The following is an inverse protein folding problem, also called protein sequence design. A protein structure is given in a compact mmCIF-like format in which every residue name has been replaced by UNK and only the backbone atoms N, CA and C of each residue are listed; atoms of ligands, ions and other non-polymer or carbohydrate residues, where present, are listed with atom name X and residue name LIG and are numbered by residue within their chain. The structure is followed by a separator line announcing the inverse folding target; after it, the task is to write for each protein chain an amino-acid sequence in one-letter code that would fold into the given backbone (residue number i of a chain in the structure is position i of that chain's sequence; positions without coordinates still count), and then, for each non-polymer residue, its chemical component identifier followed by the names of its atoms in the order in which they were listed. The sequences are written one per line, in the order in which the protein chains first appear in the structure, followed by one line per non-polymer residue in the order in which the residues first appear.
data_IF_233209561141
#
_entry.id   IF_233209561141
#
_cell.length_a   1.000
_cell.length_b   1.000
_cell.length_c   1.000
_cell.angle_alpha   90.00
_cell.angle_beta   90.00
_cell.angle_gamma   90.00
#
_symmetry.space_group_name_H-M   'P 1'
#
loop_
_entity.id
_entity.type
_entity.pdbx_description
1 polymer ?
#
# COMPACT_ATOMS: atom_id res chain seq x y z
N UNK A 1 22.13 -31.75 10.66
CA UNK A 1 22.08 -30.82 9.34
C UNK A 1 21.15 -30.32 9.21
N UNK A 2 20.72 -29.52 10.04
CA UNK A 2 19.19 -28.85 9.50
C UNK A 2 19.19 -28.26 8.20
N UNK A 3 18.17 -28.90 7.38
CA UNK A 3 18.19 -28.34 6.14
C UNK A 3 17.32 -27.28 6.01
N UNK A 4 18.15 -26.00 6.07
CA UNK A 4 17.57 -24.55 5.71
C UNK A 4 17.18 -24.93 4.44
N UNK A 5 16.00 -25.38 3.98
CA UNK A 5 15.09 -25.06 2.49
C UNK A 5 15.56 -23.90 2.12
N UNK A 6 16.06 -23.25 1.74
CA UNK A 6 16.41 -22.02 0.70
C UNK A 6 15.54 -22.49 -0.47
N UNK A 7 14.04 -22.08 -0.32
CA UNK A 7 13.37 -22.80 -1.22
C UNK A 7 13.57 -21.14 -2.85
N UNK A 8 14.64 -21.67 -3.76
CA UNK A 8 14.97 -21.14 -4.89
C UNK A 8 13.86 -20.88 -5.51
N UNK A 9 13.80 -20.05 -6.58
CA UNK A 9 13.07 -19.73 -7.81
C UNK A 9 11.44 -19.04 -7.28
N UNK A 10 11.63 -17.85 -7.12
CA UNK A 10 11.18 -16.22 -7.65
C UNK A 10 11.50 -15.62 -6.37
N UNK A 11 13.11 -15.24 -7.39
CA UNK A 11 13.63 -14.29 -7.06
C UNK A 11 12.72 -12.80 -7.56
N UNK A 12 11.78 -12.31 -6.81
CA UNK A 12 11.27 -10.98 -6.39
C UNK A 12 12.86 -10.23 -6.68
N UNK A 13 12.92 -9.22 -7.53
CA UNK A 13 13.51 -8.10 -8.34
C UNK A 13 14.21 -7.20 -7.23
N UNK A 14 13.32 -7.34 -6.08
CA UNK A 14 12.79 -6.60 -5.05
C UNK A 14 12.96 -7.01 -3.50
N UNK A 15 13.19 -6.38 -2.69
CA UNK A 15 13.43 -7.06 -0.81
C UNK A 15 12.00 -7.05 -0.38
N UNK A 16 11.63 -8.03 0.30
CA UNK A 16 10.06 -7.92 0.73
C UNK A 16 8.97 -7.88 0.03
N UNK A 17 9.50 -8.37 -1.24
CA UNK A 17 8.35 -8.98 -2.09
C UNK A 17 7.88 -10.09 -3.02
N UNK A 18 6.76 -10.69 -3.07
CA UNK A 18 7.10 -11.91 -3.41
C UNK A 18 5.50 -11.64 -4.60
N UNK A 19 5.99 -12.66 -5.40
CA UNK A 19 4.63 -12.55 -7.24
C UNK A 19 3.95 -13.62 -6.59
N UNK A 20 2.26 -14.00 -6.82
CA UNK A 20 1.70 -15.20 -6.75
C UNK A 20 1.40 -15.43 -7.85
N UNK A 21 1.22 -16.75 -8.23
CA UNK A 21 0.70 -17.80 -9.32
C UNK A 21 0.22 -16.98 -9.94
N UNK A 22 -1.20 -15.99 -9.89
CA UNK A 22 -1.92 -15.02 -10.73
C UNK A 22 -1.12 -13.92 -10.90
N UNK A 23 -0.48 -14.15 -10.77
CA UNK A 23 0.90 -12.94 -11.16
C UNK A 23 0.69 -11.32 -10.14
N UNK A 24 -0.47 -11.53 -9.06
CA UNK A 24 -0.42 -10.26 -8.00
C UNK A 24 0.64 -10.20 -7.68
N UNK A 25 1.45 -9.10 -7.33
CA UNK A 25 2.76 -8.69 -6.72
C UNK A 25 2.03 -8.32 -5.05
N UNK A 26 2.91 -8.60 -3.88
CA UNK A 26 2.24 -8.73 -2.68
C UNK A 26 3.52 -7.90 -1.69
N UNK A 27 3.42 -7.30 -0.69
CA UNK A 27 4.33 -6.49 0.22
C UNK A 27 3.55 -7.01 1.53
N UNK A 28 4.78 -7.24 2.29
CA UNK A 28 4.52 -7.49 3.72
C UNK A 28 5.95 -7.11 4.59
N UNK A 29 5.76 -7.08 6.03
CA UNK A 29 6.89 -6.21 6.58
C UNK A 29 6.78 -6.93 8.08
N UNK A 30 7.78 -6.80 8.50
CA UNK A 30 7.87 -7.52 10.06
C UNK A 30 7.96 -6.38 11.07
N UNK A 31 7.01 -6.58 12.14
CA UNK A 31 7.55 -5.44 13.08
C UNK A 31 8.40 -6.01 13.88
N UNK A 32 9.60 -4.66 14.36
CA UNK A 32 10.22 -4.82 15.21
C UNK A 32 10.33 -5.08 16.59
N UNK A 33 11.09 -5.44 17.09
CA UNK A 33 10.66 -5.95 18.87
C UNK A 33 9.19 -6.90 18.70
N UNK A 34 8.63 -8.01 18.08
CA UNK A 34 7.39 -8.41 17.49
C UNK A 34 7.73 -9.44 16.93
N UNK A 35 6.74 -10.58 17.09
CA UNK A 35 6.45 -11.60 16.06
C UNK A 35 5.31 -10.93 14.75
N UNK A 36 4.58 -10.11 15.23
CA UNK A 36 4.08 -9.65 14.03
C UNK A 36 4.20 -9.19 12.98
N UNK A 37 2.86 -9.15 11.87
CA UNK A 37 3.46 -8.68 10.35
C UNK A 37 2.68 -7.76 9.88
N UNK A 38 2.80 -6.91 9.32
CA UNK A 38 2.10 -5.58 8.67
C UNK A 38 2.10 -5.96 7.34
N UNK A 39 0.69 -6.28 6.93
CA UNK A 39 0.05 -6.56 5.60
C UNK A 39 0.49 -4.94 4.56
N UNK A 40 0.99 -4.67 3.68
CA UNK A 40 0.97 -3.33 2.71
C UNK A 40 0.13 -3.48 1.66
N UNK A 41 -0.22 -4.62 1.20
CA UNK A 41 -0.91 -4.67 0.21
C UNK A 41 -0.82 -5.32 -0.73
N UNK A 42 -1.54 -5.36 -1.78
CA UNK A 42 -1.06 -6.16 -3.13
C UNK A 42 -1.29 -5.21 -4.29
N UNK A 43 -0.52 -5.56 -4.93
CA UNK A 43 -0.18 -4.61 -6.08
C UNK A 43 -0.50 -5.27 -7.45
N UNK A 44 -0.27 -4.84 -8.83
CA UNK A 44 0.02 -5.00 -10.15
C UNK A 44 1.52 -4.62 -10.49
N UNK A 45 2.35 -3.72 -10.03
CA UNK A 45 3.68 -4.56 -10.27
C UNK A 45 4.65 -4.15 -9.44
N UNK A 46 5.77 -4.93 -9.75
CA UNK A 46 7.22 -5.07 -8.75
C UNK A 46 7.45 -3.74 -8.29
N UNK A 47 7.46 -2.94 -8.89
CA UNK A 47 7.83 -1.69 -8.40
C UNK A 47 7.15 -0.88 -7.07
N UNK A 48 5.86 -0.93 -7.36
CA UNK A 48 4.60 -0.59 -6.60
C UNK A 48 4.66 -0.97 -4.97
N UNK A 49 4.60 -2.38 -5.58
CA UNK A 49 4.92 -2.89 -3.96
C UNK A 49 6.46 -2.69 -3.28
N UNK A 50 7.36 -2.59 -4.51
CA UNK A 50 8.40 -2.17 -3.78
C UNK A 50 8.87 -1.15 -2.97
N UNK A 51 8.37 -0.10 -3.37
CA UNK A 51 7.93 1.41 -2.89
C UNK A 51 7.28 1.29 -1.65
N UNK A 52 6.06 0.67 -1.72
CA UNK A 52 5.35 0.56 -0.10
C UNK A 52 5.81 -0.03 0.98
N UNK A 53 6.93 -1.40 0.31
CA UNK A 53 7.97 -1.83 1.13
C UNK A 53 9.09 -0.64 1.88
N UNK A 54 9.22 0.25 1.23
CA UNK A 54 10.55 1.07 1.45
C UNK A 54 9.99 1.85 2.57
N UNK A 55 8.82 2.61 2.06
CA UNK A 55 7.86 3.34 2.91
C UNK A 55 7.91 3.13 4.36
N UNK A 56 7.07 1.64 4.14
CA UNK A 56 7.17 0.79 5.70
C UNK A 56 8.34 0.56 6.43
N UNK A 57 9.39 0.18 5.96
CA UNK A 57 10.42 -0.41 6.54
C UNK A 57 11.33 1.17 6.76
N UNK A 58 11.23 2.06 6.34
CA UNK A 58 11.89 3.77 6.45
C UNK A 58 11.12 4.21 7.79
N UNK A 59 9.43 3.85 8.11
CA UNK A 59 9.17 3.46 9.55
C UNK A 59 9.24 3.20 10.47
N UNK A 60 9.50 2.03 10.13
CA UNK A 60 9.65 0.87 11.50
C UNK A 60 10.78 0.91 11.77
N UNK A 61 11.44 0.92 10.73
CA UNK A 61 13.00 0.32 11.37
C UNK A 61 14.04 2.02 11.57
N UNK A 62 13.59 2.91 11.33
CA UNK A 62 14.43 4.32 11.01
C UNK A 62 15.85 4.42 10.34
N UNK A 63 16.12 3.66 9.68
CA UNK A 63 17.53 3.07 9.44
C UNK A 63 18.64 4.78 8.88
N UNK A 64 19.76 4.30 9.79
CA UNK A 64 20.44 5.65 9.76
C UNK A 64 20.78 5.94 8.27
N UNK A 65 21.23 4.58 7.28
CA UNK A 65 21.07 4.90 5.71
C UNK A 65 20.18 4.38 5.13
N UNK A 66 20.14 4.98 3.93
CA UNK A 66 18.83 4.48 3.26
C UNK A 66 19.38 3.52 1.77
N UNK A 67 20.66 2.90 2.39
CA UNK A 67 21.20 1.54 1.39
C UNK A 67 20.39 0.33 1.40
N UNK A 68 20.06 0.15 2.81
CA UNK A 68 19.09 -0.84 2.45
C UNK A 68 17.79 -1.13 1.97
N UNK A 69 17.60 0.10 1.47
CA UNK A 69 15.90 0.21 0.93
C UNK A 69 16.47 -0.15 -0.67
N UNK A 70 15.17 -0.31 -1.26
CA UNK A 70 14.73 -0.69 -2.94
C UNK A 70 14.96 0.40 -4.20
N UNK A 71 14.65 1.68 -3.47
CA UNK A 71 14.32 3.24 -3.96
C UNK A 71 14.97 4.01 -3.27
N UNK A 72 15.99 3.80 -2.87
CA UNK A 72 17.15 5.15 -1.34
C UNK A 72 16.46 6.87 -2.21
N UNK A 73 16.62 7.01 -3.52
CA UNK A 73 16.36 8.58 -4.06
C UNK A 73 14.70 8.76 -3.78
N UNK A 74 14.01 7.43 -3.98
CA UNK A 74 11.99 7.73 -3.85
C UNK A 74 12.10 8.51 -2.42
N UNK A 75 12.62 7.84 -1.32
CA UNK A 75 12.13 8.26 0.18
C UNK A 75 12.51 9.51 0.60
N UNK A 76 11.25 10.55 0.69
CA UNK A 76 11.98 11.69 1.29
C UNK A 76 12.11 11.49 2.96
N UNK A 77 13.28 11.65 3.82
CA UNK A 77 13.48 12.33 4.93
C UNK A 77 11.82 12.97 5.62
N UNK A 78 11.13 13.45 5.13
CA UNK A 78 9.86 14.03 5.76
C UNK A 78 8.82 12.94 6.15
N UNK A 79 9.11 11.70 5.50
CA UNK A 79 7.98 10.61 6.19
C UNK A 79 8.35 10.19 6.97
N UNK A 80 8.97 11.07 7.69
CA UNK A 80 9.16 9.41 9.52
C UNK A 80 8.57 10.21 10.58
N UNK A 81 7.44 10.97 10.42
CA UNK A 81 6.90 11.10 11.42
C UNK A 81 5.60 10.36 12.04
N UNK A 82 5.39 9.32 11.41
CA UNK A 82 4.38 8.29 11.42
C UNK A 82 4.28 7.27 12.76
N UNK A 83 3.96 7.23 13.27
CA UNK A 83 4.61 6.76 14.72
C UNK A 83 2.85 4.99 14.69
N UNK A 84 2.00 5.29 14.40
CA UNK A 84 0.95 3.90 14.56
C UNK A 84 0.64 3.19 13.49
N UNK A 85 1.28 1.83 13.23
CA UNK A 85 1.17 0.70 12.43
C UNK A 85 0.06 0.76 10.95
N UNK A 86 -1.22 1.42 11.67
CA UNK A 86 -1.97 1.80 10.65
C UNK A 86 -1.58 3.27 9.99
N UNK A 87 -0.82 4.31 10.26
CA UNK A 87 -0.38 5.04 9.32
C UNK A 87 0.41 4.92 8.49
N UNK A 88 1.38 3.77 8.99
CA UNK A 88 2.07 3.51 8.40
C UNK A 88 1.86 2.39 7.11
N UNK A 89 1.04 1.69 7.63
CA UNK A 89 0.22 0.10 6.30
C UNK A 89 -0.76 1.60 5.50
N UNK A 90 -0.96 2.71 5.97
CA UNK A 90 -2.16 3.27 4.95
C UNK A 90 -1.20 4.12 3.95
N UNK A 91 0.10 4.89 4.59
CA UNK A 91 1.04 5.63 4.05
C UNK A 91 1.56 4.93 2.91
N UNK A 92 2.14 3.64 3.05
CA UNK A 92 2.60 2.14 2.37
C UNK A 92 2.22 2.06 1.52
N UNK A 93 0.71 1.85 1.61
CA UNK A 93 -0.15 1.27 0.51
C UNK A 93 -0.74 1.97 -0.49
N UNK A 94 -0.65 3.58 0.15
CA UNK A 94 -0.99 4.70 -1.01
C UNK A 94 0.27 4.70 -1.90
N UNK A 95 1.54 5.12 -0.89
CA UNK A 95 2.76 5.00 -2.07
C UNK A 95 2.87 4.11 -2.86
N UNK A 96 2.53 2.74 -2.85
CA UNK A 96 2.66 1.81 -3.89
C UNK A 96 1.83 1.52 -4.79
N UNK A 97 0.14 2.15 -4.68
CA UNK A 97 -0.75 2.22 -5.43
C UNK A 97 -0.44 3.76 -6.59
N UNK A 98 -0.05 4.50 -5.84
CA UNK A 98 0.63 5.29 -7.30
C UNK A 98 1.20 5.48 -8.01
N UNK A 99 2.21 4.51 -7.37
CA UNK A 99 3.53 4.35 -8.61
C UNK A 99 2.96 2.59 -9.20
N UNK A 100 1.89 2.30 -8.80
CA UNK A 100 1.10 0.85 -9.90
C UNK A 100 -0.01 2.30 -10.49
N UNK A 101 -0.56 3.00 -10.10
CA UNK A 101 -0.89 3.53 -11.32
C UNK A 101 -0.30 4.49 -12.10
N UNK A 102 0.76 5.58 -12.33
CA UNK A 102 1.91 5.74 -12.71
C UNK A 102 2.27 5.06 -13.77
N UNK A 103 2.63 3.86 -13.31
CA UNK A 103 2.99 2.74 -14.19
C UNK A 103 1.95 2.60 -15.47
N UNK A 104 0.80 2.12 -14.84
CA UNK A 104 -0.23 1.43 -15.38
C UNK A 104 -0.69 2.66 -16.69
N UNK A 105 -0.60 3.92 -16.15
CA UNK A 105 -1.13 5.04 -16.94
C UNK A 105 0.10 5.10 -17.96
N UNK A 106 1.22 5.21 -18.26
CA UNK A 106 2.43 4.93 -18.64
C UNK A 106 2.60 3.91 -19.86
N UNK A 107 2.23 3.50 -19.61
CA UNK A 107 2.06 1.89 -20.73
C UNK A 107 0.82 2.31 -21.40
N UNK A 108 0.04 3.21 -21.14
CA UNK A 108 -1.41 3.37 -21.86
C UNK A 108 -0.93 4.96 -22.71
N UNK A 109 -0.04 5.07 -23.80
CA UNK A 109 0.08 5.95 -24.06
C UNK A 109 -0.96 6.90 -24.22
N UNK A 110 -0.58 8.72 -23.86
CA UNK A 110 -1.85 9.29 -24.20
C UNK A 110 -3.10 9.08 -24.08
N UNK A 111 -3.48 9.25 -22.70
CA UNK A 111 -5.24 9.70 -22.10
C UNK A 111 -4.48 10.26 -21.16
N UNK A 112 -5.45 11.57 -21.27
CA UNK A 112 -5.43 12.48 -20.06
C UNK A 112 -6.04 11.75 -18.66
N UNK A 113 -5.68 12.23 -17.80
CA UNK A 113 -6.39 11.34 -16.67
C UNK A 113 -6.91 12.93 -16.16
N UNK A 114 -8.29 12.96 -16.52
CA UNK A 114 -9.30 13.81 -15.68
C UNK A 114 -9.10 13.31 -14.55
N UNK A 115 -8.85 14.15 -13.14
CA UNK A 115 -9.09 14.52 -12.33
C UNK A 115 -10.33 14.40 -11.58
N UNK A 116 -10.87 13.04 -11.66
CA UNK A 116 -12.54 12.75 -11.17
C UNK A 116 -11.93 13.23 -9.62
N UNK A 117 -12.07 14.35 -9.11
CA UNK A 117 -12.44 14.79 -8.01
C UNK A 117 -14.17 14.95 -8.13
N UNK A 118 -15.01 14.28 -7.97
CA UNK A 118 -16.28 14.53 -7.90
C UNK A 118 -16.66 15.51 -6.44
N UNK A 119 -16.11 16.98 -6.59
CA UNK A 119 -16.86 18.15 -6.31
C UNK A 119 -18.34 18.34 -6.79
N UNK A 120 -19.35 17.88 -5.29
CA UNK A 120 -20.89 18.70 -5.88
C UNK A 120 -20.58 19.97 -5.88
N UNK A 121 -20.65 20.55 -7.26
CA UNK A 121 -21.01 21.93 -7.61
C UNK A 121 -22.65 22.31 -7.35
N UNK A 122 -23.03 23.05 -6.45
CA UNK A 122 -24.50 23.03 -6.15
C UNK A 122 -25.20 23.87 -7.27
N UNK A 123 -26.13 23.08 -7.50
CA UNK A 123 -26.73 23.75 -8.67
C UNK A 123 -28.02 22.92 -9.54
N UNK A 124 -28.85 23.03 -8.72
CA UNK A 124 -30.11 21.94 -9.01
C UNK A 124 -30.66 20.89 -9.79
N UNK A 125 -30.00 19.54 -8.82
CA UNK A 125 -31.31 18.59 -9.24
C UNK A 125 -31.12 17.75 -8.39
N UNK A 126 -31.95 17.21 -6.97
CA UNK A 126 -31.44 16.47 -5.76
C UNK A 126 -31.36 15.29 -5.98
N UNK A 127 -30.26 14.63 -5.80
CA UNK A 127 -30.18 13.19 -5.75
C UNK A 127 -28.80 13.20 -4.31
N UNK A 128 -29.58 12.68 -3.70
CA UNK A 128 -29.23 12.64 -2.02
C UNK A 128 -28.12 11.44 -2.03
N UNK A 129 -26.66 11.48 -1.63
CA UNK A 129 -25.65 10.54 -1.96
C UNK A 129 -25.95 9.71 -0.37
N UNK A 130 -25.86 8.56 -0.25
CA UNK A 130 -25.36 7.25 1.00
C UNK A 130 -24.75 7.76 1.74
N UNK A 131 -24.45 8.87 2.97
CA UNK A 131 -23.58 8.81 4.13
C UNK A 131 -23.90 7.74 4.64
N UNK A 132 -23.62 6.47 4.70
CA UNK A 132 -23.24 5.25 5.38
C UNK A 132 -22.10 5.54 6.07
N UNK A 133 -22.95 6.50 7.46
CA UNK A 133 -21.85 6.20 8.78
C UNK A 133 -21.57 4.96 9.02
N UNK A 134 -20.94 5.27 9.64
CA UNK A 134 -20.01 3.75 10.59
C UNK A 134 -20.47 3.89 11.80
N UNK A 135 -21.88 3.96 12.34
CA UNK A 135 -22.73 3.76 13.01
C UNK A 135 -23.83 2.66 13.09
N UNK A 136 -24.01 2.30 11.65
CA UNK A 136 -24.72 1.47 11.12
C UNK A 136 -24.55 -0.38 11.84
N UNK A 137 -23.96 -0.54 12.85
CA UNK A 137 -23.80 -1.90 12.99
C UNK A 137 -23.97 -2.09 14.64
N UNK A 138 -25.55 -1.47 15.13
CA UNK A 138 -25.61 -2.11 16.04
C UNK A 138 -27.69 -1.99 16.75
N UNK A 139 -28.67 -2.72 15.98
CA UNK A 139 -30.11 -2.51 15.74
C UNK A 139 -30.70 -3.81 15.33
N UNK A 140 -30.37 -4.67 15.50
CA UNK A 140 -30.98 -5.93 15.49
C UNK A 140 -32.01 -6.08 16.32
N UNK A 141 -33.22 -5.71 16.89
CA UNK A 141 -34.23 -6.55 17.67
C UNK A 141 -35.58 -6.72 16.94
N UNK A 142 -36.29 -7.71 16.63
CA UNK A 142 -37.46 -8.09 16.32
C UNK A 142 -38.74 -6.99 17.03
N UNK A 143 -39.91 -6.98 16.48
CA UNK A 143 -40.76 -7.08 17.27
C UNK A 143 -42.17 -7.51 16.06
N UNK A 144 -42.64 -8.37 15.75
CA UNK A 144 -44.03 -8.97 15.75
C UNK A 144 -44.92 -8.31 15.02
#
# INVERSE_FOLDING_TARGET
MDYRESTGENQSKYKGIRRRKWGKWVSEIRVPGTRDRLWLGSFSTAEGAAVAHDVAFFCLHQPDSLESLNFPHLLNPSLVSRTSPRSIQQAASNAGMAIDAGIVHSTSVNSGCGDTTTYYENGADQVEPLNISVYDYLGGHDHV
#
